data_IF_935348646527
#
_entry.id   IF_935348646527
#
_cell.length_a   1.000
_cell.length_b   1.000
_cell.length_c   1.000
_cell.angle_alpha   90.00
_cell.angle_beta   90.00
_cell.angle_gamma   90.00
#
_symmetry.space_group_name_H-M   'P 1'
#
loop_
_entity.id
_entity.type
_entity.pdbx_description
1 polymer ?
#
# COMPACT_ATOMS: atom_id res chain seq x y z
N UNK A 1 -12.54 29.05 3.14
CA UNK A 1 -13.31 27.77 2.71
C UNK A 1 -12.77 27.29 1.97
N UNK A 2 -12.14 27.60 0.95
CA UNK A 2 -11.16 26.75 -0.14
C UNK A 2 -10.01 26.21 0.54
N UNK A 3 -9.38 26.54 1.36
CA UNK A 3 -7.75 26.12 2.11
C UNK A 3 -8.76 24.40 2.81
N UNK A 4 -9.28 24.86 3.20
CA UNK A 4 -10.19 23.43 4.10
C UNK A 4 -10.48 21.95 3.54
N UNK A 5 -11.52 22.89 2.15
CA UNK A 5 -11.16 22.05 1.05
C UNK A 5 -10.50 21.17 0.53
N UNK A 6 -9.46 22.66 -0.21
CA UNK A 6 -8.22 21.81 -0.52
C UNK A 6 -7.35 20.77 0.60
N UNK A 7 -6.94 21.13 1.78
CA UNK A 7 -6.97 19.97 2.96
C UNK A 7 -7.15 18.83 3.00
N UNK A 8 -8.74 18.91 2.86
CA UNK A 8 -9.48 17.72 3.03
C UNK A 8 -9.54 16.44 1.54
N UNK A 9 -9.48 17.43 0.28
CA UNK A 9 -8.75 16.79 -1.03
C UNK A 9 -7.16 15.93 -0.86
N UNK A 10 -6.27 16.73 -0.52
CA UNK A 10 -5.02 16.06 -0.56
C UNK A 10 -5.09 15.13 0.68
N UNK A 11 -5.49 14.98 1.98
CA UNK A 11 -5.58 13.81 2.74
C UNK A 11 -6.45 12.71 2.18
N UNK A 12 -7.56 13.17 1.37
CA UNK A 12 -8.36 12.21 0.61
C UNK A 12 -7.47 11.20 -0.59
N UNK A 13 -6.60 11.87 -1.14
CA UNK A 13 -5.51 11.48 -2.38
C UNK A 13 -4.32 10.64 -1.33
N UNK A 14 -3.87 11.28 -0.55
CA UNK A 14 -3.22 10.45 0.40
C UNK A 14 -3.26 9.34 0.84
N UNK A 15 -4.72 8.98 1.28
CA UNK A 15 -5.56 7.82 1.72
C UNK A 15 -5.81 6.92 1.00
N UNK A 16 -5.16 7.38 -0.76
CA UNK A 16 -4.85 6.41 -1.96
C UNK A 16 -3.56 5.72 -1.55
N UNK A 17 -2.69 6.13 -1.16
CA UNK A 17 -1.11 6.08 -0.69
C UNK A 17 -1.18 5.07 0.02
N UNK A 18 -0.10 3.92 -0.02
CA UNK A 18 0.37 3.15 1.06
C UNK A 18 1.34 2.80 1.22
N UNK A 19 1.81 1.86 2.28
CA UNK A 19 3.12 1.61 2.59
C UNK A 19 2.89 -0.05 2.17
N UNK A 20 4.23 -0.29 0.99
CA UNK A 20 3.74 -1.28 0.60
C UNK A 20 3.40 -3.09 0.75
N UNK A 21 4.62 -2.62 2.18
CA UNK A 21 4.87 -4.06 3.16
C UNK A 21 3.38 -4.19 3.28
N UNK A 22 3.05 -2.86 4.39
CA UNK A 22 1.83 -3.29 5.29
C UNK A 22 0.22 -3.79 3.98
N UNK A 23 -0.10 -2.82 3.09
CA UNK A 23 -0.71 -2.41 2.30
C UNK A 23 -2.21 -2.18 3.03
N UNK A 24 -1.60 -0.65 3.95
CA UNK A 24 -2.39 0.20 5.06
C UNK A 24 -2.34 1.74 4.04
N UNK A 25 -3.25 2.50 4.55
CA UNK A 25 -2.94 3.62 3.71
C UNK A 25 -1.96 4.60 4.72
N UNK A 26 -1.00 5.20 4.23
CA UNK A 26 0.07 6.37 5.23
C UNK A 26 -0.60 6.73 5.82
N UNK A 27 -2.09 7.73 5.80
CA UNK A 27 -2.44 8.42 6.76
C UNK A 27 -3.00 7.39 7.83
N UNK A 28 -3.79 6.28 7.18
CA UNK A 28 -4.04 5.57 8.75
C UNK A 28 -2.94 4.90 9.56
N UNK A 29 -1.70 5.22 8.77
CA UNK A 29 -0.53 4.68 9.61
C UNK A 29 -0.07 5.76 10.35
N UNK A 30 -0.19 7.32 9.98
CA UNK A 30 -0.02 7.92 10.78
C UNK A 30 1.32 8.72 10.53
N UNK A 31 2.04 8.67 8.99
CA UNK A 31 3.34 8.59 8.49
C UNK A 31 3.32 9.97 7.66
N UNK A 32 1.98 10.48 7.40
CA UNK A 32 1.75 12.26 6.79
C UNK A 32 1.72 12.68 7.56
N UNK A 33 3.35 13.43 8.90
CA UNK A 33 3.24 14.57 9.61
C UNK A 33 2.43 16.01 9.03
N UNK A 34 2.42 16.37 8.06
CA UNK A 34 1.89 17.56 7.34
C UNK A 34 1.25 17.20 5.73
N UNK A 35 0.34 17.92 5.92
CA UNK A 35 0.04 18.27 4.18
C UNK A 35 -0.35 20.19 4.32
N UNK A 36 -0.11 20.99 3.06
CA UNK A 36 -0.39 21.77 2.95
C UNK A 36 -0.32 22.58 2.00
N UNK A 37 -1.26 23.30 1.51
CA UNK A 37 -1.56 23.98 -0.04
C UNK A 37 -1.95 25.53 0.51
N UNK A 38 -0.74 26.19 -0.25
CA UNK A 38 -0.50 27.40 -0.46
C UNK A 38 -2.04 28.15 -1.42
N UNK A 39 -2.02 29.43 -0.94
CA UNK A 39 -3.38 29.58 -2.48
C UNK A 39 -3.16 29.75 -3.93
N UNK A 40 -1.89 29.95 -4.30
CA UNK A 40 -1.36 29.64 -5.42
C UNK A 40 -1.20 28.39 -6.04
N UNK A 41 -1.64 27.07 -5.35
CA UNK A 41 -1.55 25.67 -5.54
C UNK A 41 -0.21 25.42 -5.30
N UNK A 42 0.54 25.62 -4.41
CA UNK A 42 1.69 24.53 -4.20
C UNK A 42 1.30 23.74 -3.06
N UNK A 43 1.01 22.41 -3.49
CA UNK A 43 1.49 21.41 -2.25
C UNK A 43 2.36 20.82 -1.44
N UNK A 44 2.62 20.82 0.05
CA UNK A 44 3.83 20.71 0.79
C UNK A 44 3.09 19.11 1.53
N UNK A 45 3.88 18.42 1.32
CA UNK A 45 3.52 16.97 1.93
C UNK A 45 5.11 16.91 2.84
N UNK A 46 4.69 16.63 4.48
CA UNK A 46 5.78 15.94 5.04
C UNK A 46 5.18 14.50 5.39
N UNK A 47 6.10 13.59 5.11
CA UNK A 47 6.03 11.89 5.72
C UNK A 47 7.27 11.66 6.45
N UNK A 48 7.22 10.79 7.51
CA UNK A 48 7.55 10.68 8.37
C UNK A 48 7.44 8.73 9.00
N UNK A 49 8.61 8.46 8.94
CA UNK A 49 8.88 6.93 9.16
C UNK A 49 8.48 6.46 10.36
N UNK A 50 8.27 5.50 11.18
CA UNK A 50 8.65 4.88 12.40
C UNK A 50 10.23 4.57 13.07
N UNK A 51 11.00 4.48 11.84
CA UNK A 51 12.80 3.98 12.12
C UNK A 51 13.84 4.79 11.36
N UNK A 52 14.66 5.44 12.13
CA UNK A 52 15.49 5.79 11.07
C UNK A 52 16.27 5.56 9.50
N UNK A 53 15.62 3.95 9.93
CA UNK A 53 16.55 3.24 9.27
C UNK A 53 15.67 2.12 8.50
N UNK A 54 14.08 2.74 7.82
CA UNK A 54 13.10 2.06 7.43
C UNK A 54 13.98 1.80 6.01
N UNK A 55 13.27 0.94 5.27
CA UNK A 55 14.18 0.03 3.79
C UNK A 55 13.51 1.36 2.91
N UNK A 56 15.04 1.79 2.30
CA UNK A 56 15.11 2.96 1.38
C UNK A 56 14.12 2.82 0.52
N UNK A 57 13.70 1.39 -0.56
CA UNK A 57 13.19 0.88 -1.21
C UNK A 57 11.46 1.32 -1.27
N UNK A 58 11.02 0.75 0.18
CA UNK A 58 10.17 1.34 0.61
C UNK A 58 9.64 2.64 1.09
N UNK A 59 10.38 3.19 1.39
CA UNK A 59 10.31 4.98 1.65
C UNK A 59 9.91 5.82 0.18
N UNK A 60 10.82 5.47 -0.67
CA UNK A 60 10.55 6.07 -1.75
C UNK A 60 9.60 5.67 -2.66
N UNK A 61 8.76 4.44 -2.35
CA UNK A 61 7.63 4.43 -3.34
C UNK A 61 6.39 5.05 -2.68
N UNK A 62 6.77 5.28 -1.41
CA UNK A 62 5.52 5.74 -0.43
C UNK A 62 5.80 7.73 -0.40
N UNK A 63 6.83 7.78 -0.85
CA UNK A 63 7.26 9.46 -1.26
C UNK A 63 7.23 9.55 -2.98
N UNK A 64 7.03 8.69 -3.58
CA UNK A 64 6.90 8.86 -5.06
C UNK A 64 5.18 9.25 -5.51
N UNK A 65 4.62 8.06 -4.75
CA UNK A 65 3.17 7.68 -4.82
C UNK A 65 2.36 8.64 -3.80
N UNK A 66 3.35 9.17 -3.08
CA UNK A 66 2.56 10.53 -2.67
C UNK A 66 2.53 11.71 -3.39
N UNK A 67 3.77 12.11 -4.21
CA UNK A 67 3.83 13.08 -4.64
C UNK A 67 3.19 12.63 -6.33
N UNK A 68 3.13 11.38 -6.65
CA UNK A 68 1.86 11.66 -8.19
C UNK A 68 0.66 11.31 -7.95
N UNK A 69 0.24 10.95 -6.25
CA UNK A 69 -1.38 11.23 -5.93
C UNK A 69 -1.37 12.64 -5.95
N UNK A 70 -0.78 13.70 -4.87
CA UNK A 70 -1.10 15.04 -4.73
C UNK A 70 -0.98 15.94 -6.01
N UNK A 71 0.15 14.95 -7.24
CA UNK A 71 0.32 16.14 -8.31
C UNK A 71 -0.74 16.04 -9.52
N UNK A 72 -1.79 14.61 -9.18
CA UNK A 72 -2.72 14.46 -10.37
C UNK A 72 -4.21 15.45 -9.96
N UNK A 73 -4.05 16.11 -8.84
CA UNK A 73 -4.91 17.23 -8.83
C UNK A 73 -5.34 18.30 -9.24
N UNK A 74 -6.55 18.37 -9.62
CA UNK A 74 -6.80 19.71 -10.81
C UNK A 74 -6.17 20.94 -10.05
N UNK A 75 -6.37 21.01 -9.07
CA UNK A 75 -6.13 22.59 -7.94
C UNK A 75 -4.81 22.76 -7.71
N UNK A 76 -3.48 21.45 -8.02
CA UNK A 76 -2.40 21.62 -7.60
C UNK A 76 -1.47 21.93 -8.60
N UNK A 77 -0.60 22.93 -8.76
CA UNK A 77 0.18 23.68 -10.17
C UNK A 77 1.53 23.08 -9.69
N UNK A 78 1.96 22.77 -8.38
CA UNK A 78 3.54 21.97 -7.70
C UNK A 78 3.15 21.32 -6.69
N UNK A 79 4.13 20.17 -6.26
CA UNK A 79 4.06 18.90 -5.33
C UNK A 79 5.32 19.26 -4.64
N UNK A 80 5.80 19.14 -3.56
CA UNK A 80 6.73 19.35 -2.79
C UNK A 80 6.36 17.99 -1.90
N UNK A 81 7.38 16.95 -1.71
CA UNK A 81 6.94 15.49 -0.76
C UNK A 81 7.99 15.31 -0.61
N UNK A 82 8.59 15.78 1.31
CA UNK A 82 9.53 15.70 2.20
C UNK A 82 9.18 14.58 2.93
N UNK A 83 10.31 13.74 2.82
CA UNK A 83 10.48 12.57 4.10
C UNK A 83 11.40 13.06 5.09
N UNK A 84 10.97 13.74 6.30
CA UNK A 84 11.84 13.72 7.40
C UNK A 84 12.18 12.58 8.28
N UNK A 85 13.47 13.11 8.13
CA UNK A 85 14.71 12.58 9.47
C UNK A 85 14.54 11.18 8.99
N UNK A 86 15.21 10.67 7.78
CA UNK A 86 15.47 9.62 6.92
C UNK A 86 17.11 9.67 6.84
N UNK A 87 17.69 8.22 7.28
CA UNK A 87 19.25 8.20 7.02
C UNK A 87 19.41 8.40 5.07
N UNK A 88 18.40 7.89 4.34
CA UNK A 88 18.10 8.17 2.77
C UNK A 88 17.60 9.36 2.17
N UNK A 89 17.12 10.28 3.47
CA UNK A 89 16.40 11.39 3.20
C UNK A 89 16.56 12.30 1.83
N UNK A 90 18.13 12.37 1.71
CA UNK A 90 18.40 13.70 0.77
C UNK A 90 18.48 12.91 -0.84
N UNK A 91 18.68 11.29 -0.75
CA UNK A 91 18.83 10.90 -2.13
C UNK A 91 17.30 10.94 -2.35
N UNK A 92 16.42 10.19 -1.27
CA UNK A 92 15.02 9.83 -2.10
C UNK A 92 14.14 11.45 -2.39
N UNK A 93 14.32 12.32 -1.32
CA UNK A 93 13.64 13.87 -1.73
C UNK A 93 14.19 14.37 -3.22
N UNK A 94 15.02 14.60 -3.32
CA UNK A 94 16.14 15.04 -4.78
C UNK A 94 15.32 14.04 -5.64
N UNK A 95 15.69 12.30 -5.58
CA UNK A 95 15.42 11.70 -6.75
C UNK A 95 13.81 11.76 -7.03
N UNK A 96 12.47 11.87 -6.27
CA UNK A 96 11.64 11.59 -6.02
C UNK A 96 11.19 13.22 -6.82
N UNK A 97 11.57 14.53 -6.30
CA UNK A 97 11.56 15.69 -7.12
C UNK A 97 12.12 15.79 -8.46
N UNK A 98 13.08 15.39 -9.06
CA UNK A 98 14.15 15.00 -10.19
C UNK A 98 13.26 13.97 -11.33
N UNK A 99 12.19 13.36 -10.60
CA UNK A 99 12.12 12.30 -11.30
C UNK A 99 12.54 11.27 -12.03
N UNK A 100 13.66 11.30 -10.90
CA UNK A 100 14.89 10.48 -11.25
C UNK A 100 14.78 9.05 -11.54
N UNK A 101 14.13 8.43 -10.97
CA UNK A 101 13.70 6.84 -10.77
C UNK A 101 14.63 6.35 -9.27
N UNK A 102 14.23 5.12 -8.89
CA UNK A 102 14.95 4.51 -7.61
C UNK A 102 16.38 4.30 -7.71
N UNK A 103 16.94 3.36 -9.43
CA UNK A 103 18.04 3.25 -9.46
C UNK A 103 19.27 3.96 -10.04
N UNK A 104 18.77 5.36 -10.48
CA UNK A 104 19.61 6.52 -10.29
C UNK A 104 19.63 7.67 -8.91
N UNK A 105 18.68 7.45 -8.30
CA UNK A 105 18.58 8.20 -6.92
C UNK A 105 19.57 7.67 -6.08
N UNK A 106 20.04 6.56 -6.19
CA UNK A 106 20.66 5.40 -5.28
C UNK A 106 21.82 5.13 -6.02
N UNK A 107 22.25 5.31 -7.05
CA UNK A 107 23.64 4.76 -7.76
C UNK A 107 24.56 4.32 -7.42
N UNK A 108 25.19 2.88 -7.79
CA UNK A 108 26.25 2.77 -7.21
C UNK A 108 25.21 1.20 -6.00
N UNK A 109 24.36 1.68 -5.43
CA UNK A 109 23.83 0.99 -4.35
C UNK A 109 22.32 0.18 -5.11
N UNK A 110 21.68 0.87 -5.79
CA UNK A 110 20.68 -0.14 -6.00
C UNK A 110 21.12 -1.36 -7.23
N UNK A 111 20.55 -2.38 -7.02
CA UNK A 111 20.55 -3.65 -8.15
C UNK A 111 19.33 -3.03 -9.27
N UNK A 112 18.12 -2.35 -9.14
CA UNK A 112 17.67 -1.61 -10.45
C UNK A 112 16.05 -1.39 -9.93
N UNK A 113 15.28 -0.83 -10.75
CA UNK A 113 14.17 -0.26 -10.51
C UNK A 113 12.95 -1.07 -9.68
N UNK A 114 12.22 -0.64 -8.97
CA UNK A 114 11.04 -1.05 -8.10
C UNK A 114 9.63 -1.92 -8.00
N UNK A 115 9.70 -2.10 -9.82
CA UNK A 115 8.72 -2.35 -9.85
C UNK A 115 8.24 -4.31 -9.88
N UNK A 116 9.48 -4.78 -9.68
CA UNK A 116 8.96 -6.18 -9.39
C UNK A 116 8.71 -6.22 -7.71
N UNK A 117 9.22 -5.75 -7.11
CA UNK A 117 9.50 -5.76 -5.69
C UNK A 117 7.69 -5.18 -5.13
N UNK A 118 7.44 -4.00 -6.05
CA UNK A 118 5.82 -3.71 -5.57
C UNK A 118 5.22 -4.89 -6.22
N UNK A 119 5.11 -5.62 -7.24
CA UNK A 119 4.05 -6.34 -7.46
C UNK A 119 4.00 -7.73 -6.67
N UNK A 120 5.68 -7.71 -5.77
CA UNK A 120 5.80 -8.92 -5.20
C UNK A 120 5.12 -8.87 -3.72
N UNK A 121 4.73 -7.56 -3.23
CA UNK A 121 4.05 -7.04 -2.20
C UNK A 121 2.81 -7.12 -2.25
N UNK A 122 2.14 -6.83 -3.89
CA UNK A 122 0.48 -6.88 -4.24
C UNK A 122 0.53 -8.19 -4.36
N UNK A 123 1.38 -9.27 -4.53
CA UNK A 123 0.76 -10.88 -4.28
C UNK A 123 0.37 -11.03 -2.93
N UNK A 124 1.60 -10.34 -1.73
CA UNK A 124 1.51 -10.72 -0.75
C UNK A 124 0.10 -10.30 0.10
N UNK A 125 -0.42 -9.02 -0.80
CA UNK A 125 -1.68 -8.24 -0.16
C UNK A 125 -2.69 -8.55 -0.78
N UNK A 126 -3.08 -9.95 -2.59
CA UNK A 126 -3.57 -10.15 -2.37
C UNK A 126 -4.11 -12.22 -1.30
N UNK A 127 -2.99 -12.01 -1.24
CA UNK A 127 -2.57 -13.84 -0.19
C UNK A 127 -3.86 -13.29 1.48
N UNK A 128 -2.64 -11.31 1.72
CA UNK A 128 -3.32 -11.54 2.93
C UNK A 128 -4.76 -11.48 2.78
N UNK A 129 -5.47 -10.56 1.58
CA UNK A 129 -6.78 -10.31 1.59
C UNK A 129 -7.80 -11.68 1.71
N UNK A 130 -6.92 -12.92 0.67
CA UNK A 130 -7.79 -13.84 0.71
C UNK A 130 -8.31 -14.75 2.18
N UNK A 131 -7.17 -14.79 2.99
CA UNK A 131 -7.33 -15.16 4.31
C UNK A 131 -8.70 -14.22 4.92
N UNK A 132 -8.70 -12.87 4.91
CA UNK A 132 -9.55 -12.14 5.49
C UNK A 132 -10.97 -12.23 5.02
N UNK A 133 -11.11 -12.40 3.42
CA UNK A 133 -12.38 -12.90 3.21
C UNK A 133 -13.05 -14.02 2.99
N UNK A 134 -11.98 -15.07 3.22
CA UNK A 134 -12.11 -16.33 3.87
C UNK A 134 -13.00 -16.95 5.09
N UNK A 135 -12.29 -16.18 5.65
CA UNK A 135 -12.43 -16.66 7.17
C UNK A 135 -13.75 -16.67 7.88
N UNK A 136 -14.56 -15.62 7.39
CA UNK A 136 -15.79 -15.90 7.62
C UNK A 136 -16.77 -16.51 7.24
N UNK A 137 -16.35 -17.51 6.27
CA UNK A 137 -17.17 -18.16 5.34
C UNK A 137 -17.25 -19.44 5.76
N UNK A 138 -16.47 -20.12 6.71
CA UNK A 138 -16.61 -21.58 7.76
C UNK A 138 -17.24 -22.88 6.38
N UNK A 139 -16.65 -22.77 5.39
CA UNK A 139 -17.12 -23.92 4.24
C UNK A 139 -15.93 -24.95 3.87
N UNK A 140 -16.48 -26.24 3.54
CA UNK A 140 -15.49 -27.28 3.27
C UNK A 140 -14.42 -26.76 1.73
N UNK A 141 -13.36 -27.13 2.22
CA UNK A 141 -12.61 -26.52 0.92
C UNK A 141 -12.87 -27.04 -0.04
N UNK A 142 -13.62 -28.05 -0.83
CA UNK A 142 -14.48 -28.48 -2.18
C UNK A 142 -14.98 -26.85 -2.42
N UNK A 143 -16.02 -26.39 -0.86
CA UNK A 143 -17.04 -25.25 -1.42
C UNK A 143 -16.11 -24.04 -2.00
N UNK A 144 -15.45 -23.58 -1.14
CA UNK A 144 -13.93 -22.96 -1.56
C UNK A 144 -13.56 -22.31 -2.81
N UNK A 145 -13.33 -23.68 -3.34
CA UNK A 145 -12.25 -23.73 -4.48
C UNK A 145 -13.31 -23.44 -5.81
N UNK A 146 -14.79 -23.81 -5.42
CA UNK A 146 -15.86 -23.67 -6.30
C UNK A 146 -16.07 -22.47 -6.42
N UNK A 147 -16.25 -21.61 -5.16
CA UNK A 147 -16.99 -20.24 -4.76
C UNK A 147 -16.28 -19.27 -5.68
N UNK A 148 -16.75 -18.25 -6.46
CA UNK A 148 -16.21 -17.36 -7.21
C UNK A 148 -16.52 -15.80 -5.94
N UNK A 149 -15.80 -14.85 -6.29
CA UNK A 149 -15.94 -13.58 -5.63
C UNK A 149 -17.63 -12.70 -6.08
N UNK A 150 -18.46 -13.10 -6.87
CA UNK A 150 -20.02 -12.86 -6.60
C UNK A 150 -20.48 -13.78 -5.88
N UNK A 151 -20.65 -14.50 -5.48
CA UNK A 151 -21.14 -15.35 -4.12
C UNK A 151 -20.97 -15.24 -2.84
N UNK A 152 -20.27 -13.88 -2.93
CA UNK A 152 -19.41 -13.78 -1.26
C UNK A 152 -20.36 -12.11 -1.06
N UNK A 153 -20.81 -12.45 0.38
CA UNK A 153 -21.62 -10.31 0.82
C UNK A 153 -20.84 -9.61 0.55
N UNK A 154 -20.91 -8.31 0.23
CA UNK A 154 -20.00 -7.14 -0.25
C UNK A 154 -19.50 -6.99 1.28
N UNK A 155 -18.46 -6.38 1.05
CA UNK A 155 -17.46 -6.26 2.14
C UNK A 155 -16.35 -4.90 1.65
N UNK A 156 -15.47 -4.49 2.82
CA UNK A 156 -14.39 -3.65 2.38
C UNK A 156 -13.29 -4.47 2.13
N UNK A 157 -12.98 -5.54 2.37
CA UNK A 157 -11.88 -6.32 2.55
C UNK A 157 -12.40 -7.53 1.36
N UNK A 158 -13.94 -7.75 0.79
CA UNK A 158 -14.01 -8.02 -0.36
C UNK A 158 -13.16 -6.99 -1.97
N UNK A 159 -13.72 -5.45 -1.73
CA UNK A 159 -13.39 -4.53 -2.53
C UNK A 159 -11.74 -4.39 -2.87
N UNK A 160 -11.25 -4.47 -1.15
CA UNK A 160 -9.53 -4.55 -1.44
C UNK A 160 -9.23 -5.43 -2.25
N UNK A 161 -9.68 -6.90 -2.23
CA UNK A 161 -8.99 -8.11 -3.22
C UNK A 161 -8.98 -7.92 -4.49
N UNK A 162 -10.35 -7.27 -4.67
CA UNK A 162 -10.71 -7.35 -6.33
C UNK A 162 -9.49 -5.96 -6.48
N UNK A 163 -9.59 -5.00 -5.98
CA UNK A 163 -8.48 -3.89 -6.45
C UNK A 163 -6.95 -4.34 -6.69
N UNK A 164 -6.57 -5.10 -5.11
CA UNK A 164 -5.35 -5.73 -5.52
C UNK A 164 -4.92 -6.76 -7.03
N UNK A 165 -6.26 -7.63 -7.15
CA UNK A 165 -6.22 -8.09 -7.85
C UNK A 165 -6.17 -7.60 -9.41
N UNK A 166 -6.34 -6.65 -9.48
CA UNK A 166 -6.63 -5.83 -10.54
C UNK A 166 -5.71 -4.92 -10.91
N UNK A 167 -4.74 -4.48 -9.91
CA UNK A 167 -3.29 -4.35 -9.97
C UNK A 167 -2.14 -4.94 -10.69
N UNK A 168 -2.57 -6.32 -10.57
CA UNK A 168 -1.75 -7.46 -11.09
C UNK A 168 -2.43 -8.07 -12.47
N UNK A 169 -3.53 -7.49 -12.93
CA UNK A 169 -3.99 -8.09 -13.82
C UNK A 169 -4.70 -9.26 -13.52
N UNK A 170 -5.12 -9.48 -12.48
CA UNK A 170 -5.44 -11.23 -12.03
C UNK A 170 -7.17 -11.04 -11.87
N UNK A 171 -7.76 -11.89 -12.33
CA UNK A 171 -9.39 -12.30 -12.16
C UNK A 171 -10.13 -11.54 -11.23
N UNK A 172 -11.02 -10.86 -11.46
CA UNK A 172 -11.46 -9.90 -10.18
C UNK A 172 -12.79 -9.62 -10.03
N UNK A 173 -13.60 -10.57 -10.85
CA UNK A 173 -14.84 -9.82 -11.46
C UNK A 173 -16.03 -11.02 -10.69
N UNK A 174 -17.36 -10.81 -10.85
CA UNK A 174 -18.16 -12.22 -10.40
C UNK A 174 -18.19 -13.28 -10.47
N UNK A 175 -17.55 -13.62 -11.99
CA UNK A 175 -17.81 -14.77 -12.56
C UNK A 175 -16.23 -15.16 -12.37
N UNK A 176 -15.25 -15.05 -11.06
CA UNK A 176 -13.89 -15.11 -10.82
C UNK A 176 -13.80 -16.18 -9.67
N UNK A 177 -13.08 -17.06 -9.84
CA UNK A 177 -12.90 -17.75 -8.65
C UNK A 177 -12.11 -17.41 -7.34
N UNK A 178 -13.01 -17.61 -5.91
CA UNK A 178 -12.64 -17.04 -4.47
C UNK A 178 -10.95 -17.17 -4.65
N UNK A 179 -10.74 -18.33 -4.91
CA UNK A 179 -9.72 -18.81 -4.85
C UNK A 179 -8.31 -18.75 -6.00
N UNK A 180 -7.29 -18.50 -6.29
CA UNK A 180 -6.64 -18.25 -7.09
C UNK A 180 -4.96 -18.21 -6.78
N UNK A 181 -4.12 -18.36 -7.65
CA UNK A 181 -2.97 -18.57 -7.31
C UNK A 181 -2.39 -17.11 -7.91
N UNK A 182 -1.28 -16.31 -6.89
CA UNK A 182 -1.26 -14.63 -6.97
C UNK A 182 -0.10 -14.59 -8.00
N UNK A 183 0.05 -15.57 -8.71
CA UNK A 183 1.27 -15.29 -9.21
C UNK A 183 1.12 -15.53 -11.01
N UNK A 184 -0.19 -16.90 -11.04
CA UNK A 184 -0.49 -17.28 -12.43
C UNK A 184 -1.96 -16.84 -12.75
N UNK A 185 -2.69 -16.92 -11.61
CA UNK A 185 -4.23 -16.13 -11.83
C UNK A 185 -5.03 -17.26 -11.80
N UNK A 186 -4.37 -18.58 -11.54
CA UNK A 186 -5.07 -20.03 -12.13
C UNK A 186 -5.98 -20.54 -10.79
N UNK A 187 -7.30 -20.86 -10.76
CA UNK A 187 -7.99 -21.51 -9.51
C UNK A 187 -6.92 -22.19 -8.61
N UNK A 188 -7.41 -21.99 -7.59
CA UNK A 188 -6.78 -23.37 -6.38
C UNK A 188 -7.65 -24.58 -6.25
N UNK A 189 -7.52 -25.88 -6.91
CA UNK A 189 -7.56 -26.81 -6.76
C UNK A 189 -8.55 -27.10 -5.74
N UNK A 190 -9.56 -27.84 -5.06
CA UNK A 190 -9.60 -28.87 -3.52
C UNK A 190 -8.85 -28.81 -2.98
N UNK A 191 -8.08 -29.93 -3.23
CA UNK A 191 -6.78 -30.64 -2.58
C UNK A 191 -5.85 -29.56 -2.07
N UNK A 192 -5.34 -28.50 -3.21
CA UNK A 192 -4.54 -27.42 -1.99
C UNK A 192 -5.22 -26.21 -1.52
N UNK A 193 -6.54 -26.32 -1.22
CA UNK A 193 -6.62 -25.31 -0.50
C UNK A 193 -6.45 -25.53 0.91
N UNK A 194 -6.65 -26.13 1.72
CA UNK A 194 -5.95 -26.31 2.65
C UNK A 194 -4.52 -25.56 3.32
N UNK A 195 -3.26 -25.78 2.44
CA UNK A 195 -2.42 -25.09 2.32
C UNK A 195 -2.41 -23.95 2.10
N UNK A 196 -3.11 -23.40 1.05
CA UNK A 196 -3.41 -22.33 0.20
C UNK A 196 -3.91 -21.03 1.51
N UNK A 197 -5.00 -21.44 2.26
CA UNK A 197 -5.43 -21.01 3.33
C UNK A 197 -4.25 -21.00 4.47
N UNK A 198 -3.68 -21.77 4.66
CA UNK A 198 -2.70 -21.67 5.69
C UNK A 198 -1.32 -20.55 5.09
N UNK A 199 -1.26 -20.33 3.87
CA UNK A 199 -0.31 -19.46 3.29
C UNK A 199 -1.05 -17.82 3.41
N UNK A 200 -1.65 -17.74 3.03
CA UNK A 200 -2.84 -16.79 3.16
C UNK A 200 -2.75 -16.22 4.93
N UNK A 201 -3.00 -17.16 5.32
CA UNK A 201 -3.21 -16.93 7.30
C UNK A 201 -1.89 -16.73 7.82
N UNK A 202 -0.82 -16.90 7.15
CA UNK A 202 0.79 -17.01 7.54
C UNK A 202 0.74 -15.50 7.09
N UNK A 203 0.60 -15.29 5.68
CA UNK A 203 0.87 -13.81 4.99
C UNK A 203 0.08 -12.58 5.88
N UNK A 204 -0.87 -12.78 5.80
CA UNK A 204 -2.06 -11.79 6.89
C UNK A 204 -1.54 -11.59 8.20
N UNK A 205 -1.16 -12.25 9.14
CA UNK A 205 -0.56 -12.89 10.25
C UNK A 205 1.00 -11.60 10.47
N UNK A 206 1.76 -12.22 9.80
CA UNK A 206 2.84 -11.26 9.06
C UNK A 206 2.77 -9.78 8.96
N UNK A 207 1.90 -9.16 8.30
CA UNK A 207 1.39 -7.98 8.04
C UNK A 207 1.07 -7.43 9.50
N UNK A 208 0.42 -8.07 9.83
CA UNK A 208 -0.75 -7.20 11.14
C UNK A 208 0.64 -7.01 12.24
N UNK A 209 1.55 -8.23 12.16
CA UNK A 209 2.72 -7.91 13.21
C UNK A 209 3.16 -6.84 13.13
N UNK A 210 4.00 -6.90 11.97
CA UNK A 210 5.09 -5.78 11.28
C UNK A 210 3.66 -4.00 11.50
N UNK A 211 2.77 -4.15 10.45
CA UNK A 211 1.66 -3.59 10.92
C UNK A 211 1.64 -2.63 12.74
N UNK A 212 1.31 -3.80 13.65
CA UNK A 212 1.85 -3.45 15.18
C UNK A 212 3.18 -2.48 15.85
N UNK A 213 3.95 -3.41 15.30
CA UNK A 213 5.36 -2.77 15.18
C UNK A 213 5.52 -1.54 15.14
N UNK A 214 5.51 -1.51 13.55
CA UNK A 214 5.44 0.12 13.20
C UNK A 214 5.05 1.23 13.63
N UNK A 215 3.40 1.20 13.82
CA UNK A 215 2.40 2.10 14.64
C UNK A 215 3.30 1.99 15.92
N UNK A 216 3.77 1.21 17.09
CA UNK A 216 4.39 1.03 18.13
C UNK A 216 5.44 2.19 18.18
N UNK A 217 6.39 1.84 17.00
CA UNK A 217 7.35 2.56 17.13
C UNK A 217 7.48 4.32 16.35
N UNK A 218 6.45 4.00 16.18
CA UNK A 218 6.47 5.57 15.05
C UNK A 218 5.58 6.18 16.79
N UNK A 219 4.74 6.12 17.66
CA UNK A 219 4.91 6.90 18.31
C UNK A 219 5.40 7.02 19.65
N UNK A 220 6.40 6.15 19.75
CA UNK A 220 7.49 6.40 20.39
C UNK A 220 8.32 7.08 19.82
N UNK A 221 8.45 7.53 18.58
CA UNK A 221 9.54 8.52 18.44
C UNK A 221 8.50 9.96 18.40
N UNK A 222 7.64 9.96 17.97
CA UNK A 222 6.97 11.11 17.69
C UNK A 222 5.80 11.21 18.35
N UNK A 223 5.69 11.60 20.37
CA UNK A 223 4.78 11.46 20.98
C UNK A 223 3.69 12.52 20.94
N UNK A 224 4.03 13.22 20.67
CA UNK A 224 3.36 15.11 20.57
C UNK A 224 1.77 14.85 19.30
N UNK A 225 1.97 13.18 18.82
CA UNK A 225 0.99 13.94 17.12
C UNK A 225 -0.14 12.65 18.03
N UNK A 226 -0.89 12.32 18.59
CA UNK A 226 -1.64 11.51 19.23
C UNK A 226 -2.80 11.95 20.15
#
# INVERSE_FOLDING_TARGET
MTTAIVGSRILAALAGVRDPELDEPITTLGFVASAVVSPDGVAEVHLRLPTYFCAPNFAYLMVADAYDAVSALDEIRSTTVILDEHFASDAINDGVAARAGFARSFDGEAAGELDQLRIDFIRKSVMAGTDVVCRPLSRDPSDLSAAKLGDLPPSNALDRLRRRRRELGLPAGDDSPLLIDPITGAPIAADAVPLHLRKARLTRTSLDANTGICRGMLRHRYPDNG
#
